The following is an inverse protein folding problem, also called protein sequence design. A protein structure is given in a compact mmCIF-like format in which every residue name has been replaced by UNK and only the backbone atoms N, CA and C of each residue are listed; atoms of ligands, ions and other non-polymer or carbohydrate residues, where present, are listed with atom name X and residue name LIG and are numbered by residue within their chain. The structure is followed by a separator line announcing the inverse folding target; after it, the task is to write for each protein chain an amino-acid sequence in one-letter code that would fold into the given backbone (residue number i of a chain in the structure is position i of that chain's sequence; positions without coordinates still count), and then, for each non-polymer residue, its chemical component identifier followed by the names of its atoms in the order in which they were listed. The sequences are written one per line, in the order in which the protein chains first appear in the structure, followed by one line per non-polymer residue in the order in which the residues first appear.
data_IF_617036991888
#
_entry.id   IF_617036991888
#
_cell.length_a   1.000
_cell.length_b   1.000
_cell.length_c   1.000
_cell.angle_alpha   90.00
_cell.angle_beta   90.00
_cell.angle_gamma   90.00
#
_symmetry.space_group_name_H-M   'P 1'
#
loop_
_entity.id
_entity.type
_entity.pdbx_description
1 polymer ?
#
# COMPACT_ATOMS: atom_id res chain seq x y z
N UNK A 1 6.94 -20.03 -4.29
CA UNK A 1 7.58 -18.92 -3.77
C UNK A 1 9.19 -18.12 -4.49
N UNK A 2 8.79 -16.89 -5.01
CA UNK A 2 10.13 -16.50 -6.05
C UNK A 2 11.03 -16.63 -4.88
N UNK A 3 12.06 -16.43 -5.63
CA UNK A 3 13.63 -16.56 -4.88
C UNK A 3 13.69 -15.19 -4.47
N UNK A 4 13.97 -14.09 -5.27
CA UNK A 4 13.70 -13.14 -5.41
C UNK A 4 12.33 -12.61 -4.97
N UNK A 5 12.31 -11.74 -3.34
CA UNK A 5 11.26 -10.57 -3.27
C UNK A 5 11.93 -9.35 -2.55
N UNK A 6 11.48 -8.54 -3.81
CA UNK A 6 12.06 -6.97 -3.24
C UNK A 6 10.71 -6.33 -2.00
N UNK A 7 10.77 -5.66 -1.33
CA UNK A 7 10.56 -4.68 -0.33
C UNK A 7 11.05 -3.49 0.29
N UNK A 8 10.51 -2.78 1.17
CA UNK A 8 10.77 -1.30 1.39
C UNK A 8 11.54 -1.31 3.04
N UNK A 9 12.59 -1.12 3.50
CA UNK A 9 13.45 -0.72 4.30
C UNK A 9 12.82 0.10 4.90
N UNK A 10 12.53 0.44 6.24
CA UNK A 10 11.85 1.64 6.77
C UNK A 10 12.54 1.13 8.06
N UNK A 11 13.54 2.50 8.10
CA UNK A 11 14.38 2.81 9.57
C UNK A 11 13.08 4.00 10.39
N UNK A 12 12.45 3.25 11.51
CA UNK A 12 11.71 3.94 12.12
C UNK A 12 11.95 4.84 13.37
N UNK A 13 13.75 4.66 13.65
CA UNK A 13 14.66 5.46 14.72
C UNK A 13 14.90 6.74 14.25
N UNK A 14 15.32 6.98 12.82
CA UNK A 14 15.13 8.23 11.86
C UNK A 14 13.66 8.70 11.20
N UNK A 15 12.48 8.37 11.42
CA UNK A 15 11.49 8.86 9.99
C UNK A 15 11.15 10.15 11.72
N UNK A 16 10.44 10.89 10.92
CA UNK A 16 10.47 12.36 11.28
C UNK A 16 9.29 12.81 10.85
N UNK A 17 8.73 11.87 10.19
CA UNK A 17 6.79 12.06 9.65
C UNK A 17 6.85 13.41 8.89
N UNK A 18 8.58 13.49 7.71
CA UNK A 18 8.42 15.04 7.05
C UNK A 18 7.43 14.60 5.93
N UNK A 19 6.74 13.32 5.72
CA UNK A 19 5.88 13.42 4.11
C UNK A 19 6.68 13.06 2.62
N UNK A 20 7.67 13.29 3.07
CA UNK A 20 8.20 13.41 1.36
C UNK A 20 8.77 11.67 0.53
N UNK A 21 8.12 10.53 1.42
CA UNK A 21 8.04 9.36 0.93
C UNK A 21 6.45 9.31 0.40
N UNK A 22 5.52 9.70 0.63
CA UNK A 22 4.21 9.99 0.52
C UNK A 22 4.43 10.76 -0.91
N UNK A 23 4.82 11.75 -0.98
CA UNK A 23 4.36 13.18 -2.14
C UNK A 23 5.29 12.60 -3.08
N UNK A 24 6.51 11.83 -2.99
CA UNK A 24 7.26 11.33 -4.20
C UNK A 24 6.80 10.34 -4.71
N UNK A 25 6.11 9.14 -4.12
CA UNK A 25 5.38 8.11 -4.46
C UNK A 25 3.96 9.11 -5.03
N UNK A 26 3.63 9.94 -4.36
CA UNK A 26 2.05 10.44 -5.37
C UNK A 26 2.34 11.25 -6.82
N UNK A 27 3.46 12.14 -6.79
CA UNK A 27 4.26 12.69 -7.71
C UNK A 27 4.32 11.39 -8.93
N UNK A 28 5.46 10.22 -8.59
CA UNK A 28 5.62 9.10 -9.27
C UNK A 28 4.61 8.65 -9.98
N UNK A 29 3.65 8.54 -9.41
CA UNK A 29 2.16 7.79 -10.24
C UNK A 29 1.12 8.89 -10.46
N UNK A 30 1.67 9.99 -10.56
CA UNK A 30 0.45 11.24 -10.90
C UNK A 30 -0.85 11.29 -10.38
N UNK A 31 -0.66 11.03 -9.21
CA UNK A 31 -1.88 11.23 -8.30
C UNK A 31 -2.15 12.55 -7.45
N UNK A 32 -3.49 13.12 -7.72
CA UNK A 32 -3.73 14.31 -7.36
C UNK A 32 -3.73 14.72 -6.15
N UNK A 33 -3.43 15.80 -5.48
CA UNK A 33 -3.64 16.52 -4.26
C UNK A 33 -5.16 16.08 -3.61
N UNK A 34 -4.84 15.76 -2.24
CA UNK A 34 -6.15 15.59 -1.48
C UNK A 34 -6.38 14.32 -1.71
N UNK A 35 -6.19 13.16 -3.00
CA UNK A 35 -6.96 11.82 -2.97
C UNK A 35 -5.98 11.03 -2.07
N UNK A 36 -6.32 9.74 -2.51
CA UNK A 36 -5.72 8.31 -1.99
C UNK A 36 -4.31 8.57 -2.21
N UNK A 37 -3.46 7.72 -1.05
CA UNK A 37 -2.36 7.79 -1.11
C UNK A 37 -2.13 6.01 -1.34
N UNK A 38 -0.97 5.76 -2.27
CA UNK A 38 -0.43 4.22 -1.99
C UNK A 38 0.47 4.06 -1.08
N UNK A 39 1.10 5.37 -0.34
CA UNK A 39 2.67 5.16 0.95
C UNK A 39 1.36 6.10 1.74
N UNK A 40 1.43 5.86 3.01
CA UNK A 40 1.43 7.01 4.05
C UNK A 40 2.23 6.24 5.57
N UNK A 41 1.75 7.52 5.96
CA UNK A 41 2.71 7.45 7.40
C UNK A 41 1.71 7.15 8.45
N UNK A 42 2.20 6.30 9.40
CA UNK A 42 1.19 5.92 10.48
C UNK A 42 1.78 6.72 11.72
N UNK A 43 1.33 7.06 12.81
CA UNK A 43 2.02 7.71 14.15
C UNK A 43 1.49 6.86 15.05
N UNK A 44 1.95 6.04 16.05
CA UNK A 44 2.06 5.68 16.78
C UNK A 44 2.52 6.14 18.65
N UNK A 45 1.32 7.20 19.51
CA UNK A 45 2.40 7.46 20.17
C UNK A 45 1.98 6.70 21.50
N UNK A 46 2.76 6.71 22.09
CA UNK A 46 2.92 5.43 23.57
C UNK A 46 3.33 6.19 24.75
N UNK A 47 2.91 5.82 26.23
CA UNK A 47 3.13 6.31 27.19
C UNK A 47 2.66 7.48 28.15
N UNK A 48 2.69 8.08 28.52
CA UNK A 48 2.01 9.37 29.81
C UNK A 48 2.74 10.80 29.85
N UNK A 49 2.08 11.43 30.26
CA UNK A 49 3.09 12.29 30.29
C UNK A 49 3.94 12.68 31.61
N UNK A 50 4.92 12.42 31.82
CA UNK A 50 6.06 13.55 31.11
C UNK A 50 6.59 12.31 29.79
N UNK A 51 6.35 10.89 29.99
CA UNK A 51 7.44 9.74 29.58
C UNK A 51 6.01 9.49 28.30
N UNK A 52 6.32 10.58 27.11
CA UNK A 52 5.41 10.34 25.93
C UNK A 52 6.57 9.76 24.76
N UNK A 53 6.21 8.83 24.25
CA UNK A 53 7.21 7.93 23.08
C UNK A 53 6.44 8.51 21.84
N UNK A 54 6.67 8.78 20.75
CA UNK A 54 5.95 9.04 19.35
C UNK A 54 7.18 8.09 18.30
N UNK A 55 6.34 7.27 17.73
CA UNK A 55 7.28 6.34 16.42
C UNK A 55 6.30 6.56 14.82
N UNK A 56 6.85 6.80 14.27
CA UNK A 56 6.25 6.90 12.83
C UNK A 56 7.10 6.01 12.13
N UNK A 57 6.52 5.51 11.19
CA UNK A 57 6.41 4.11 10.05
C UNK A 57 5.85 4.62 8.79
N UNK A 58 6.51 4.57 7.74
CA UNK A 58 5.95 4.57 6.31
C UNK A 58 5.83 3.25 6.19
N UNK A 59 3.81 3.60 5.79
CA UNK A 59 3.69 1.72 5.49
C UNK A 59 3.00 1.84 3.52
N UNK A 60 3.15 1.17 3.31
CA UNK A 60 3.01 0.58 1.65
C UNK A 60 2.07 -1.04 1.52
N UNK A 61 2.15 -1.39 0.18
CA UNK A 61 1.91 -3.08 0.32
C UNK A 61 3.19 -4.07 0.72
N UNK A 62 2.46 -4.48 1.79
CA UNK A 62 3.88 -5.33 2.10
C UNK A 62 4.37 -6.62 1.38
N UNK A 63 3.27 -6.90 -0.11
CA UNK A 63 3.60 -7.82 -1.01
C UNK A 63 3.75 -9.45 -0.42
N UNK A 64 2.84 -9.69 0.25
CA UNK A 64 2.48 -10.82 1.02
C UNK A 64 3.06 -11.88 0.24
N UNK A 65 3.81 -13.21 1.30
CA UNK A 65 3.88 -14.22 0.75
C UNK A 65 2.97 -15.20 0.33
N UNK A 66 1.78 -15.10 1.33
CA UNK A 66 0.58 -15.46 1.15
C UNK A 66 -0.79 -14.33 0.86
N UNK A 67 -0.62 -13.67 -0.33
CA UNK A 67 -1.43 -12.42 -0.13
C UNK A 67 -2.97 -12.82 0.24
N UNK A 68 -3.45 -12.40 0.99
CA UNK A 68 -5.52 -12.96 1.46
C UNK A 68 -5.50 -11.93 0.55
N UNK A 69 -5.58 -10.40 -0.17
CA UNK A 69 -6.24 -10.19 -1.69
C UNK A 69 -6.31 -10.92 -2.59
N UNK A 70 -5.10 -11.21 -2.66
CA UNK A 70 -5.53 -11.87 -4.29
C UNK A 70 -6.16 -13.54 -3.68
N UNK A 71 -6.30 -14.21 -2.84
CA UNK A 71 -7.40 -15.33 -2.46
C UNK A 71 -9.40 -14.69 -2.41
N UNK A 72 -9.03 -13.64 -1.96
CA UNK A 72 -10.52 -13.18 -1.92
C UNK A 72 -10.79 -12.36 -3.13
N UNK A 73 -10.22 -12.45 -4.04
CA UNK A 73 -10.54 -11.61 -4.89
C UNK A 73 -12.07 -12.03 -6.42
N UNK A 74 -12.96 -11.29 -6.24
CA UNK A 74 -13.61 -12.67 -7.03
C UNK A 74 -13.57 -12.71 -8.31
N UNK A 75 -13.25 -11.45 -8.65
CA UNK A 75 -12.48 -11.11 -10.44
C UNK A 75 -11.00 -12.14 -10.75
N UNK A 76 -10.25 -12.47 -10.19
CA UNK A 76 -9.23 -12.58 -10.09
C UNK A 76 -8.34 -11.01 -10.34
N UNK A 77 -8.78 -10.18 -10.11
CA UNK A 77 -7.79 -8.70 -10.71
C UNK A 77 -6.55 -8.62 -10.16
N UNK A 78 -6.49 -9.88 -8.82
CA UNK A 78 -5.27 -9.55 -8.01
C UNK A 78 -4.32 -10.76 -8.49
N UNK A 79 -3.27 -10.28 -8.74
CA UNK A 79 -2.28 -11.61 -8.83
C UNK A 79 -0.55 -11.62 -8.33
N UNK A 80 0.21 -12.36 -7.59
CA UNK A 80 1.36 -12.13 -7.72
C UNK A 80 1.97 -12.83 -8.50
N UNK A 81 3.05 -12.05 -8.83
CA UNK A 81 4.45 -12.20 -9.59
C UNK A 81 5.50 -13.36 -9.32
N UNK A 82 5.73 -14.60 -10.02
CA UNK A 82 6.52 -15.51 -8.77
C UNK A 82 8.06 -14.48 -9.54
N UNK A 83 8.67 -13.96 -10.48
CA UNK A 83 9.77 -13.69 -10.81
C UNK A 83 10.53 -12.17 -9.65
N UNK A 84 9.31 -11.60 -9.12
CA UNK A 84 10.27 -10.74 -7.75
C UNK A 84 9.24 -10.60 -6.55
N UNK A 85 8.35 -11.44 -6.84
CA UNK A 85 7.29 -11.75 -5.65
C UNK A 85 6.03 -10.53 -5.52
N UNK A 86 5.75 -9.46 -6.47
CA UNK A 86 5.21 -8.26 -6.69
C UNK A 86 3.55 -8.90 -7.04
N UNK A 87 2.99 -7.91 -5.88
CA UNK A 87 1.47 -8.14 -6.32
C UNK A 87 1.18 -6.89 -7.00
N UNK A 88 0.23 -7.43 -8.05
CA UNK A 88 -0.23 -6.51 -9.18
C UNK A 88 -1.53 -6.79 -9.04
N UNK A 89 -1.81 -5.75 -9.51
CA UNK A 89 -3.70 -5.55 -9.81
C UNK A 89 -4.05 -5.16 -11.73
N UNK A 90 -4.57 -5.61 -12.20
CA UNK A 90 -5.46 -5.90 -13.25
C UNK A 90 -6.25 -4.93 -13.60
N UNK A 91 -6.50 -3.77 -13.32
CA UNK A 91 -7.74 -2.67 -13.26
C UNK A 91 -8.83 -3.15 -14.61
N UNK A 92 -8.50 -4.08 -15.24
CA UNK A 92 -9.30 -3.96 -16.48
C UNK A 92 -10.69 -5.18 -16.09
N UNK A 93 -10.35 -5.49 -15.08
CA UNK A 93 -10.87 -7.13 -14.11
C UNK A 93 -11.26 -6.69 -13.11
N UNK A 94 -10.96 -5.50 -12.29
CA UNK A 94 -11.14 -5.02 -11.15
C UNK A 94 -12.48 -3.95 -11.17
N UNK A 95 -13.83 -4.78 -10.50
CA UNK A 95 -14.87 -4.09 -10.40
C UNK A 95 -15.13 -3.07 -9.10
N UNK A 96 -14.33 -2.98 -8.62
CA UNK A 96 -14.16 -1.76 -7.47
C UNK A 96 -14.89 -2.48 -6.16
N UNK A 97 -14.90 -4.21 -6.26
CA UNK A 97 -15.91 -4.27 -4.77
C UNK A 97 -15.09 -4.13 -3.62
N UNK A 98 -14.20 -3.73 -3.66
CA UNK A 98 -13.52 -3.43 -2.01
C UNK A 98 -12.83 -4.49 -1.30
N UNK A 99 -13.35 -5.61 -1.72
CA UNK A 99 -13.28 -7.25 -0.82
C UNK A 99 -11.62 -7.46 -0.47
N UNK A 100 -11.05 -7.10 -1.34
CA UNK A 100 -9.39 -6.79 -0.88
C UNK A 100 -9.08 -5.91 0.54
N UNK A 101 -9.91 -4.43 0.39
CA UNK A 101 -9.49 -3.98 1.18
C UNK A 101 -10.03 -3.96 2.89
N UNK A 102 -10.86 -4.82 2.74
CA UNK A 102 -11.52 -5.82 3.95
C UNK A 102 -10.53 -7.05 4.72
N UNK A 103 -10.27 -7.81 3.26
CA UNK A 103 -8.74 -8.87 3.64
C UNK A 103 -7.54 -8.34 4.20
N UNK A 104 -7.62 -6.81 3.89
CA UNK A 104 -6.11 -6.58 3.87
C UNK A 104 -6.09 -5.91 5.60
N UNK A 105 -5.03 -6.93 5.93
CA UNK A 105 -4.82 -6.51 7.74
C UNK A 105 -3.57 -5.12 7.62
N UNK A 106 -3.51 -4.58 7.01
CA UNK A 106 -2.89 -3.23 6.85
C UNK A 106 -3.37 -2.35 6.13
N UNK A 107 -4.61 -2.34 5.80
CA UNK A 107 -5.30 -1.36 5.31
C UNK A 107 -4.93 -0.87 3.94
N UNK A 108 -3.76 -1.50 3.51
CA UNK A 108 -3.18 -0.72 2.51
C UNK A 108 -3.67 -0.27 0.76
N UNK A 109 -4.84 -1.45 0.57
CA UNK A 109 -5.69 -0.68 -0.97
C UNK A 109 -6.39 0.35 -0.71
N UNK A 110 -6.43 1.52 -1.57
CA UNK A 110 -7.08 2.45 -1.15
C UNK A 110 -7.59 2.53 -2.62
N UNK A 111 -9.11 3.05 -2.76
CA UNK A 111 -9.73 3.65 -3.71
C UNK A 111 -10.55 5.35 -3.64
N UNK A 112 -9.87 5.63 -5.33
CA UNK A 112 -10.17 6.88 -5.67
C UNK A 112 -11.55 7.10 -6.07
N UNK A 113 -12.47 7.70 -5.78
CA UNK A 113 -13.93 7.91 -6.68
C UNK A 113 -13.49 8.30 -8.20
N UNK A 114 -13.67 7.33 -8.96
CA UNK A 114 -12.89 7.56 -10.29
C UNK A 114 -14.33 7.02 -10.81
N UNK A 115 -14.56 8.45 -12.28
CA UNK A 115 -16.19 8.12 -12.76
C UNK A 115 -16.12 6.82 -13.16
N UNK A 116 -15.13 5.41 -13.78
CA UNK A 116 -15.31 4.55 -13.68
C UNK A 116 -15.79 3.69 -12.92
N UNK A 117 -15.60 3.86 -11.03
CA UNK A 117 -16.10 3.31 -10.24
C UNK A 117 -14.86 2.50 -9.78
N UNK A 118 -13.66 2.10 -10.53
CA UNK A 118 -12.53 1.80 -10.30
C UNK A 118 -11.15 2.87 -9.33
N UNK A 119 -11.02 2.04 -8.02
CA UNK A 119 -10.32 2.60 -7.16
C UNK A 119 -8.70 2.41 -7.87
N UNK A 120 -7.82 3.75 -7.30
CA UNK A 120 -6.71 3.84 -7.35
C UNK A 120 -5.91 2.72 -6.29
N UNK A 121 -5.64 1.34 -7.00
CA UNK A 121 -5.04 0.34 -6.14
C UNK A 121 -3.73 1.02 -5.84
N UNK A 122 -2.98 1.02 -4.65
CA UNK A 122 -1.71 0.88 -4.40
C UNK A 122 -1.02 -0.08 -4.81
N UNK A 123 -1.30 -1.17 -5.25
CA UNK A 123 -0.95 -2.40 -5.86
C UNK A 123 -0.27 -2.17 -7.64
N UNK A 124 0.19 -1.24 -7.58
CA UNK A 124 0.80 -0.99 -9.08
C UNK A 124 2.16 -1.54 -9.24
N UNK A 125 2.34 -1.68 -10.38
CA UNK A 125 3.68 -2.21 -11.13
C UNK A 125 4.97 -1.27 -10.89
N UNK A 126 4.48 -0.27 -10.56
CA UNK A 126 5.97 1.15 -10.67
C UNK A 126 5.91 1.69 -9.11
N UNK A 127 5.22 0.76 -8.09
CA UNK A 127 5.49 0.77 -6.46
C UNK A 127 6.33 0.40 -5.86
N UNK A 128 7.58 -0.01 -7.14
CA UNK A 128 8.55 -1.10 -6.23
C UNK A 128 10.05 -0.72 -7.48
N UNK A 129 10.10 0.74 -7.63
CA UNK A 129 11.76 1.25 -8.07
C UNK A 129 11.88 2.29 -7.43
#
# INVERSE_FOLDING_TARGET
MSENQYGFYVDTSRCIKCWACVVSCKQWHEIKANTVSRRRVNEEVTGTFPDVKRRFTSLSCMHCAEPACVAVCPQGALSKRDEDGIVVVDLERCIGCKTCSTACPFDVPQYADNESGQGVHSLDRKSVV
#
